data_IF_522744790001
#
_entry.id   IF_522744790001
#
_cell.length_a   1.000
_cell.length_b   1.000
_cell.length_c   1.000
_cell.angle_alpha   90.00
_cell.angle_beta   90.00
_cell.angle_gamma   90.00
#
_symmetry.space_group_name_H-M   'P 1'
#
loop_
_entity.id
_entity.type
_entity.pdbx_description
1 polymer ?
#
# COMPACT_ATOMS: atom_id res chain seq x y z
N UNK A 1 -3.60 -30.08 -76.62
CA UNK A 1 -4.27 -31.03 -75.51
C UNK A 1 -3.92 -30.42 -74.17
N UNK A 2 -2.57 -31.36 -73.27
CA UNK A 2 -2.02 -31.29 -72.79
C UNK A 2 -1.56 -30.12 -72.22
N UNK A 3 -1.12 -29.38 -72.49
CA UNK A 3 -0.24 -27.88 -72.61
C UNK A 3 -1.94 -26.83 -72.03
N UNK A 4 -2.74 -27.31 -72.28
CA UNK A 4 -4.44 -26.21 -72.32
C UNK A 4 -4.88 -26.93 -70.82
N UNK A 5 -4.32 -27.91 -70.87
CA UNK A 5 -4.74 -28.56 -69.70
C UNK A 5 -3.87 -28.01 -68.03
N UNK A 6 -2.59 -28.09 -68.22
CA UNK A 6 -1.93 -27.55 -67.50
C UNK A 6 -1.98 -25.82 -67.11
N UNK A 7 -2.13 -25.42 -67.99
CA UNK A 7 -2.76 -24.04 -68.11
C UNK A 7 -4.09 -23.82 -67.10
N UNK A 8 -4.98 -24.42 -67.77
CA UNK A 8 -6.25 -23.90 -66.97
C UNK A 8 -6.00 -24.77 -65.18
N UNK A 9 -4.90 -25.55 -64.69
CA UNK A 9 -5.10 -26.26 -63.60
C UNK A 9 -3.74 -25.37 -62.85
N UNK A 10 -2.54 -24.27 -63.55
CA UNK A 10 -1.92 -23.43 -62.93
C UNK A 10 -3.30 -22.43 -62.39
N UNK A 11 -3.92 -22.18 -63.55
CA UNK A 11 -4.56 -20.81 -63.28
C UNK A 11 -6.11 -21.01 -62.08
N UNK A 12 -6.32 -22.32 -61.94
CA UNK A 12 -7.28 -22.98 -60.71
C UNK A 12 -6.37 -22.71 -59.63
N UNK A 13 -5.18 -23.09 -59.49
CA UNK A 13 -4.47 -23.04 -58.62
C UNK A 13 -4.01 -21.79 -57.87
N UNK A 14 -4.31 -20.53 -59.36
CA UNK A 14 -3.67 -19.49 -58.71
C UNK A 14 -4.81 -18.61 -57.93
N UNK A 15 -6.37 -19.13 -58.46
CA UNK A 15 -7.66 -18.78 -57.84
C UNK A 15 -7.79 -19.32 -56.83
N UNK A 16 -7.33 -20.16 -56.05
CA UNK A 16 -7.57 -20.66 -54.83
C UNK A 16 -6.32 -19.86 -53.70
N UNK A 17 -5.18 -19.67 -54.47
CA UNK A 17 -4.32 -19.31 -53.79
C UNK A 17 -5.10 -17.67 -53.13
N UNK A 18 -5.08 -17.02 -54.33
CA UNK A 18 -6.10 -15.73 -54.11
C UNK A 18 -7.28 -16.10 -52.79
N UNK A 19 -8.03 -16.72 -53.02
CA UNK A 19 -9.13 -17.20 -52.24
C UNK A 19 -8.68 -17.43 -50.73
N UNK A 20 -7.40 -17.84 -50.53
CA UNK A 20 -6.93 -18.00 -49.29
C UNK A 20 -6.52 -16.78 -48.54
N UNK A 21 -5.70 -15.79 -49.35
CA UNK A 21 -5.28 -14.52 -49.39
C UNK A 21 -6.19 -13.83 -48.79
N UNK A 22 -7.58 -13.93 -49.39
CA UNK A 22 -8.72 -13.02 -48.95
C UNK A 22 -9.27 -13.29 -47.57
N UNK A 23 -9.25 -15.02 -47.52
CA UNK A 23 -10.06 -15.56 -46.46
C UNK A 23 -8.96 -15.17 -44.88
N UNK A 24 -7.65 -15.11 -45.21
CA UNK A 24 -7.01 -14.46 -43.97
C UNK A 24 -6.93 -13.14 -43.91
N UNK A 25 -6.88 -12.34 -45.42
CA UNK A 25 -7.18 -10.71 -44.94
C UNK A 25 -8.23 -10.75 -43.96
N UNK A 26 -9.35 -11.10 -44.38
CA UNK A 26 -11.24 -11.00 -43.79
C UNK A 26 -10.48 -11.38 -42.27
N UNK A 27 -9.95 -12.63 -41.91
CA UNK A 27 -9.51 -12.99 -40.46
C UNK A 27 -9.07 -11.94 -39.90
N UNK A 28 -8.17 -11.74 -40.66
CA UNK A 28 -6.80 -10.30 -39.59
C UNK A 28 -7.70 -9.58 -39.14
N UNK A 29 -8.66 -8.59 -40.22
CA UNK A 29 -9.58 -8.03 -40.21
C UNK A 29 -10.53 -8.02 -38.88
N UNK A 30 -10.90 -9.23 -39.08
CA UNK A 30 -11.84 -9.48 -37.29
C UNK A 30 -10.85 -9.59 -36.29
N UNK A 31 -9.93 -9.90 -35.96
CA UNK A 31 -8.78 -10.36 -35.42
C UNK A 31 -8.83 -8.83 -34.59
N UNK A 32 -8.27 -7.75 -35.34
CA UNK A 32 -7.78 -6.20 -35.36
C UNK A 32 -9.25 -5.90 -34.87
N UNK A 33 -10.37 -5.59 -35.40
CA UNK A 33 -11.46 -5.52 -34.88
C UNK A 33 -11.34 -6.07 -33.16
N UNK A 34 -11.34 -7.40 -32.71
CA UNK A 34 -11.67 -7.95 -31.81
C UNK A 34 -10.76 -7.02 -31.07
N UNK A 35 -9.57 -6.98 -31.16
CA UNK A 35 -8.46 -6.57 -30.31
C UNK A 35 -9.10 -4.80 -29.86
N UNK A 36 -9.17 -4.06 -31.01
CA UNK A 36 -10.08 -2.96 -30.86
C UNK A 36 -11.31 -3.02 -29.67
N UNK A 37 -12.30 -3.96 -29.74
CA UNK A 37 -13.27 -3.89 -28.79
C UNK A 37 -12.64 -4.53 -27.45
N UNK A 38 -11.72 -5.28 -27.30
CA UNK A 38 -10.85 -5.37 -25.59
C UNK A 38 -10.21 -4.34 -25.24
N UNK A 39 -9.77 -3.11 -25.98
CA UNK A 39 -9.06 -1.65 -25.93
C UNK A 39 -10.42 -1.12 -25.46
N UNK A 40 -11.57 -0.87 -25.88
CA UNK A 40 -12.71 0.06 -26.08
C UNK A 40 -13.14 -0.21 -24.21
N UNK A 41 -13.38 -2.05 -24.50
CA UNK A 41 -14.04 -2.34 -23.09
C UNK A 41 -13.04 -2.47 -21.93
N UNK A 42 -11.49 -2.28 -22.31
CA UNK A 42 -10.60 -1.78 -20.75
C UNK A 42 -10.57 -0.57 -20.45
N UNK A 43 -11.23 0.43 -21.27
CA UNK A 43 -11.44 1.99 -20.99
C UNK A 43 -12.61 2.04 -20.59
N UNK A 44 -13.44 1.20 -20.49
CA UNK A 44 -14.65 1.28 -19.98
C UNK A 44 -14.86 1.36 -18.47
N UNK A 45 -13.96 0.15 -18.05
CA UNK A 45 -13.86 -1.07 -16.47
C UNK A 45 -13.02 0.49 -16.19
N UNK A 46 -11.81 0.98 -16.77
CA UNK A 46 -11.27 1.88 -15.72
C UNK A 46 -11.95 3.16 -15.61
N UNK A 47 -13.00 3.55 -16.19
CA UNK A 47 -13.82 4.36 -15.83
C UNK A 47 -14.64 4.19 -14.51
N UNK A 48 -14.12 3.20 -14.19
CA UNK A 48 -15.31 2.53 -12.75
C UNK A 48 -14.23 2.70 -11.95
N UNK A 49 -13.91 3.57 -10.87
CA UNK A 49 -12.88 3.38 -9.53
C UNK A 49 -13.18 2.37 -8.66
N UNK A 50 -12.59 1.54 -8.59
CA UNK A 50 -12.85 0.55 -7.31
C UNK A 50 -11.76 0.69 -6.45
N UNK A 51 -11.99 0.84 -5.09
CA UNK A 51 -11.25 0.84 -3.87
C UNK A 51 -10.15 -0.78 -3.98
N UNK A 52 -8.92 -0.71 -4.10
CA UNK A 52 -8.07 -1.53 -4.00
C UNK A 52 -7.98 -2.13 -3.30
N UNK A 53 -8.21 -1.53 -1.86
CA UNK A 53 -8.34 -2.11 -0.85
C UNK A 53 -9.64 -1.99 0.15
N UNK A 54 -9.66 -2.74 1.62
CA UNK A 54 -10.45 -2.16 2.48
C UNK A 54 -10.12 -0.92 3.19
N UNK A 55 -10.68 -0.13 3.38
CA UNK A 55 -10.46 0.90 4.14
C UNK A 55 -11.10 1.69 4.75
N UNK A 56 -10.92 3.71 5.03
CA UNK A 56 -11.83 4.21 5.52
C UNK A 56 -11.53 5.32 4.38
N UNK A 57 -12.13 6.10 3.79
CA UNK A 57 -12.36 7.39 3.24
C UNK A 57 -12.45 9.14 3.98
N UNK A 58 -10.93 8.97 3.72
CA UNK A 58 -10.43 10.00 4.86
C UNK A 58 -10.85 11.52 3.93
N UNK A 59 -11.21 11.86 3.00
CA UNK A 59 -11.59 12.72 2.27
C UNK A 59 -11.81 12.61 1.15
N UNK A 60 -12.92 13.11 -0.09
CA UNK A 60 -12.94 13.66 -0.99
C UNK A 60 -12.14 14.56 -1.81
N UNK A 61 -11.60 14.74 -2.96
CA UNK A 61 -10.59 15.57 -3.55
C UNK A 61 -11.60 16.08 -4.51
N UNK A 62 -12.46 15.24 -5.78
CA UNK A 62 -13.01 15.46 -6.18
C UNK A 62 -15.08 15.97 -6.08
N UNK A 63 -15.13 16.90 -6.50
CA UNK A 63 -16.95 16.97 -6.44
C UNK A 63 -17.47 16.22 -7.75
N UNK A 64 -18.65 15.33 -7.42
CA UNK A 64 -19.57 14.85 -8.76
C UNK A 64 -19.97 16.51 -9.59
N UNK A 65 -19.53 16.05 -11.00
CA UNK A 65 -19.33 17.50 -11.86
C UNK A 65 -18.29 17.89 -12.65
N UNK A 66 -17.55 17.47 -11.34
CA UNK A 66 -15.85 18.44 -11.60
C UNK A 66 -14.94 17.14 -12.95
N UNK A 67 -14.55 17.55 -14.01
CA UNK A 67 -13.75 16.92 -14.99
C UNK A 67 -12.36 16.72 -14.33
N UNK A 68 -11.95 15.61 -14.14
CA UNK A 68 -10.43 15.12 -13.31
C UNK A 68 -9.92 14.20 -14.86
N UNK A 69 -8.37 14.87 -14.53
CA UNK A 69 -7.39 15.14 -16.02
C UNK A 69 -6.92 13.23 -15.45
N UNK A 70 -6.35 12.87 -16.00
CA UNK A 70 -5.71 11.41 -16.50
C UNK A 70 -4.30 11.27 -15.37
N UNK A 71 -4.70 10.28 -14.27
CA UNK A 71 -3.78 10.49 -12.98
C UNK A 71 -4.33 11.37 -11.93
N UNK A 72 -5.56 12.09 -12.03
CA UNK A 72 -6.34 12.96 -11.01
C UNK A 72 -6.52 12.27 -9.54
N UNK A 73 -6.27 12.59 -8.44
CA UNK A 73 -6.78 11.99 -7.41
C UNK A 73 -8.29 12.17 -7.33
N UNK A 74 -9.27 11.16 -6.81
CA UNK A 74 -10.48 11.40 -6.50
C UNK A 74 -10.71 11.35 -4.75
N UNK A 75 -10.19 10.50 -4.43
CA UNK A 75 -10.24 10.14 -2.94
C UNK A 75 -8.99 10.17 -2.62
N UNK A 76 -8.74 9.68 -0.98
CA UNK A 76 -8.20 9.72 -0.15
C UNK A 76 -8.35 8.50 0.49
N UNK A 77 -8.10 7.08 0.45
CA UNK A 77 -8.27 6.16 1.43
C UNK A 77 -7.24 5.93 2.63
N UNK A 78 -7.85 5.90 3.48
CA UNK A 78 -7.22 5.19 4.20
C UNK A 78 -6.96 3.92 4.80
N UNK A 79 -5.98 2.43 5.27
CA UNK A 79 -6.16 1.32 5.44
C UNK A 79 -5.75 1.39 6.83
N UNK A 80 -6.63 1.11 7.58
CA UNK A 80 -6.76 1.13 9.25
C UNK A 80 -6.81 -0.22 9.73
N UNK A 81 -6.50 -1.04 8.85
CA UNK A 81 -5.76 -2.50 9.31
C UNK A 81 -4.48 -2.17 9.67
N UNK A 82 -3.56 -1.51 9.29
CA UNK A 82 -1.64 -1.46 9.57
C UNK A 82 -1.67 -0.12 9.68
N UNK A 83 -1.73 0.30 11.49
CA UNK A 83 -1.96 1.13 12.22
C UNK A 83 -0.51 1.02 13.05
N UNK A 84 -0.10 1.94 13.42
CA UNK A 84 1.49 2.41 14.18
C UNK A 84 1.73 3.77 14.75
N UNK A 85 2.57 3.51 16.20
CA UNK A 85 2.53 4.85 16.37
C UNK A 85 4.25 5.10 16.18
N UNK A 86 4.61 6.15 15.85
CA UNK A 86 6.25 6.63 15.65
C UNK A 86 6.40 7.38 16.87
N UNK A 87 7.75 6.86 17.60
CA UNK A 87 8.20 7.34 18.60
C UNK A 87 9.73 7.60 18.91
N UNK A 88 10.11 8.78 19.61
CA UNK A 88 12.23 8.83 19.35
C UNK A 88 12.52 8.27 20.91
N UNK A 89 13.44 7.03 20.85
CA UNK A 89 14.35 6.87 21.87
C UNK A 89 15.80 7.29 21.77
N UNK A 90 16.29 7.82 22.52
CA UNK A 90 17.78 8.29 22.42
C UNK A 90 18.62 7.00 22.42
N UNK A 91 19.63 7.31 22.02
CA UNK A 91 20.58 6.29 21.82
C UNK A 91 21.05 4.99 22.95
N UNK A 92 21.08 5.33 23.86
CA UNK A 92 21.20 4.83 24.93
C UNK A 92 20.55 3.72 25.41
N UNK A 93 19.44 4.00 24.60
CA UNK A 93 17.73 2.96 24.92
C UNK A 93 17.92 2.05 23.95
N UNK A 94 17.68 2.71 22.74
CA UNK A 94 17.63 2.14 21.66
C UNK A 94 18.94 0.82 21.38
N UNK A 95 19.87 0.66 21.67
CA UNK A 95 20.66 -0.36 21.50
C UNK A 95 20.39 -1.74 22.81
N UNK A 96 19.37 -1.31 23.79
CA UNK A 96 18.57 -1.85 24.64
C UNK A 96 17.23 -2.83 23.81
N UNK A 97 16.38 -2.17 22.97
CA UNK A 97 15.28 -1.91 22.42
C UNK A 97 15.45 -3.57 20.94
N UNK A 98 14.87 -4.66 21.53
CA UNK A 98 14.69 -5.99 20.97
C UNK A 98 13.77 -5.89 19.66
N UNK A 99 13.88 -5.81 18.65
CA UNK A 99 12.69 -5.75 17.27
C UNK A 99 11.92 -7.47 17.70
N UNK A 100 10.81 -6.69 17.07
CA UNK A 100 9.57 -7.82 17.94
C UNK A 100 9.15 -7.69 19.10
N UNK A 101 10.05 -6.71 19.88
CA UNK A 101 9.76 -6.79 21.30
C UNK A 101 8.70 -5.89 21.70
N UNK A 102 7.67 -5.92 23.26
CA UNK A 102 6.24 -5.48 23.12
C UNK A 102 6.29 -4.19 23.90
N UNK A 103 5.24 -3.64 23.60
CA UNK A 103 5.38 -2.11 23.52
C UNK A 103 3.53 -2.01 24.11
N UNK A 104 3.23 -0.79 24.58
CA UNK A 104 2.11 -0.47 25.13
C UNK A 104 1.96 1.01 24.48
N UNK A 105 1.04 1.09 24.42
CA UNK A 105 0.75 2.90 23.42
C UNK A 105 -0.58 3.14 24.40
N UNK A 106 -0.35 4.22 25.02
CA UNK A 106 -1.79 5.28 25.84
C UNK A 106 -1.92 6.58 24.96
N UNK A 107 -3.35 6.81 24.08
CA UNK A 107 -3.51 7.67 23.28
C UNK A 107 -4.09 8.77 24.73
N UNK A 108 -3.63 10.32 24.02
CA UNK A 108 -4.06 11.22 24.97
C UNK A 108 -5.52 11.44 25.24
N UNK A 109 -6.11 10.77 24.09
CA UNK A 109 -7.83 10.65 23.92
C UNK A 109 -8.29 9.67 24.65
N UNK A 110 -7.21 8.66 25.42
CA UNK A 110 -8.18 7.35 26.12
C UNK A 110 -6.85 7.27 27.16
N UNK A 111 -6.87 7.93 28.28
CA UNK A 111 -5.90 7.61 29.44
C UNK A 111 -5.68 6.43 30.27
N UNK A 112 -7.46 6.05 29.94
CA UNK A 112 -7.39 4.93 31.17
C UNK A 112 -7.04 3.53 30.27
N UNK A 113 -6.75 3.36 28.85
CA UNK A 113 -6.89 1.92 27.97
C UNK A 113 -5.33 2.35 27.52
N UNK A 114 -4.42 0.95 28.03
CA UNK A 114 -3.01 0.99 27.21
C UNK A 114 -3.37 -0.21 25.50
N UNK A 115 -3.02 0.25 24.77
CA UNK A 115 -3.82 -0.83 23.63
C UNK A 115 -1.92 -1.56 23.30
N UNK A 116 -2.07 -2.60 23.00
CA UNK A 116 -0.49 -3.92 23.20
C UNK A 116 -0.11 -3.45 21.77
N UNK A 117 1.44 -3.30 21.69
CA UNK A 117 1.62 -2.94 20.28
C UNK A 117 3.49 -4.24 19.97
N UNK A 118 3.73 -4.06 19.23
CA UNK A 118 4.97 -4.53 18.78
C UNK A 118 6.28 -3.84 17.93
N UNK A 119 6.88 -3.38 18.46
CA UNK A 119 8.39 -3.08 17.59
C UNK A 119 8.66 -3.55 16.30
N UNK A 120 8.17 -2.90 14.94
CA UNK A 120 8.04 -3.65 13.97
C UNK A 120 9.62 -2.88 13.51
N UNK A 121 9.96 -1.56 13.98
CA UNK A 121 10.87 -1.09 13.21
C UNK A 121 11.89 0.15 14.10
N UNK A 122 12.81 -0.14 13.64
CA UNK A 122 13.90 1.07 14.56
C UNK A 122 14.67 1.23 13.79
N UNK A 123 14.92 3.38 13.78
CA UNK A 123 16.01 3.70 12.38
C UNK A 123 17.26 3.53 12.45
N UNK A 124 18.38 2.91 11.27
CA UNK A 124 19.48 2.97 11.37
C UNK A 124 19.84 4.24 11.81
N UNK A 125 19.65 5.42 11.28
CA UNK A 125 20.24 6.40 11.26
C UNK A 125 19.62 7.52 12.51
N UNK A 126 20.27 8.18 13.30
CA UNK A 126 19.62 8.96 13.95
C UNK A 126 19.39 10.15 13.69
N UNK A 127 18.30 10.63 13.80
CA UNK A 127 17.24 11.69 13.05
C UNK A 127 17.83 13.25 14.03
N UNK A 128 18.55 14.13 13.52
CA UNK A 128 19.07 15.26 14.01
C UNK A 128 18.75 16.30 13.33
N UNK A 129 18.21 17.40 14.86
CA UNK A 129 17.76 18.86 14.48
C UNK A 129 19.33 19.32 13.94
N UNK A 130 19.50 20.22 12.83
CA UNK A 130 20.48 19.96 12.06
C UNK A 130 21.70 21.28 13.12
N UNK A 131 22.76 20.67 13.78
CA UNK A 131 24.05 21.46 14.49
C UNK A 131 24.79 20.30 14.40
N UNK A 132 26.00 20.48 14.37
CA UNK A 132 27.66 20.02 14.46
C UNK A 132 27.59 19.14 15.60
N UNK A 133 27.67 17.75 15.59
CA UNK A 133 27.58 16.48 16.61
C UNK A 133 28.97 17.04 17.06
N UNK A 134 29.54 17.77 17.83
CA UNK A 134 31.09 18.14 18.74
C UNK A 134 31.17 17.49 20.19
N UNK A 135 30.29 17.56 20.62
CA UNK A 135 30.56 17.19 21.86
C UNK A 135 29.55 15.45 23.00
N UNK A 136 30.24 14.72 23.87
CA UNK A 136 30.04 13.87 23.86
C UNK A 136 27.92 14.11 24.63
N UNK A 137 28.06 14.96 25.15
CA UNK A 137 26.68 15.66 25.61
C UNK A 137 25.58 15.90 24.40
N UNK A 138 26.34 15.94 23.10
CA UNK A 138 25.41 16.44 21.88
C UNK A 138 24.77 15.11 21.49
N UNK A 139 25.88 13.63 21.74
CA UNK A 139 25.43 12.57 20.67
C UNK A 139 24.44 11.30 21.67
N UNK A 140 24.44 12.16 23.19
CA UNK A 140 22.94 12.00 23.87
C UNK A 140 21.95 12.33 23.24
N UNK A 141 22.08 13.17 22.79
CA UNK A 141 20.54 13.97 22.34
C UNK A 141 20.07 13.26 21.21
N UNK A 142 21.11 12.15 20.16
CA UNK A 142 20.51 11.79 19.02
C UNK A 142 19.47 10.80 19.43
N UNK A 143 18.04 11.08 18.92
CA UNK A 143 17.53 10.77 18.64
C UNK A 143 17.09 9.65 17.52
N UNK A 144 16.71 8.32 18.16
CA UNK A 144 16.26 7.27 16.95
C UNK A 144 14.54 7.25 16.73
N UNK A 145 14.37 7.00 15.24
CA UNK A 145 13.01 6.91 14.81
C UNK A 145 12.32 5.35 15.39
N UNK A 146 11.66 5.46 16.33
CA UNK A 146 11.16 3.67 16.19
C UNK A 146 9.56 3.92 16.23
N UNK A 147 9.09 2.60 15.40
CA UNK A 147 7.95 2.40 15.32
C UNK A 147 7.42 1.13 15.96
N UNK A 148 6.23 1.77 16.54
CA UNK A 148 5.53 0.33 17.29
C UNK A 148 4.35 0.28 16.33
N UNK A 149 3.86 -0.85 16.27
CA UNK A 149 2.66 -1.24 15.39
C UNK A 149 1.55 -2.28 15.86
N UNK A 150 0.33 -1.54 16.06
CA UNK A 150 -0.87 -2.34 16.67
C UNK A 150 -1.11 -3.61 15.91
N UNK A 151 -1.33 -4.52 16.73
CA UNK A 151 -1.74 -6.06 15.87
C UNK A 151 -2.79 -5.68 15.12
N UNK A 152 -3.19 -6.42 14.10
CA UNK A 152 -4.06 -6.05 12.67
C UNK A 152 -5.35 -7.01 13.47
N UNK A 153 -5.62 -8.16 14.47
CA UNK A 153 -6.40 -8.40 14.89
C UNK A 153 -7.39 -7.58 16.09
N UNK A 154 -6.61 -6.95 16.21
CA UNK A 154 -7.02 -5.67 17.39
C UNK A 154 -8.02 -4.53 17.08
N UNK A 155 -7.09 -3.87 15.50
CA UNK A 155 -7.80 -3.23 14.64
C UNK A 155 -8.78 -3.66 13.94
N UNK A 156 -9.18 -4.52 13.61
CA UNK A 156 -10.42 -5.42 12.59
C UNK A 156 -11.35 -5.12 14.05
N UNK A 157 -11.33 -5.73 15.02
CA UNK A 157 -12.46 -5.65 16.30
C UNK A 157 -12.65 -4.42 16.50
N UNK A 158 -11.34 -3.37 16.38
CA UNK A 158 -12.29 -1.90 16.79
C UNK A 158 -12.35 -1.00 15.40
N UNK A 159 -12.63 -1.30 14.27
CA UNK A 159 -12.27 -0.48 13.36
C UNK A 159 -13.38 0.29 12.95
N UNK A 160 -13.87 1.08 14.24
CA UNK A 160 -14.94 1.55 13.88
C UNK A 160 -14.21 3.22 14.67
N UNK A 161 -13.87 2.72 15.51
CA UNK A 161 -12.70 3.35 17.07
C UNK A 161 -11.55 4.08 16.65
N UNK A 162 -10.53 3.12 15.20
CA UNK A 162 -9.84 3.31 15.22
C UNK A 162 -9.49 4.97 14.53
N UNK A 163 -8.92 5.29 15.00
CA UNK A 163 -8.22 6.59 14.28
C UNK A 163 -6.29 7.07 14.18
N UNK A 164 -6.39 8.11 12.92
CA UNK A 164 -4.99 8.13 12.74
C UNK A 164 -4.89 9.62 12.94
N UNK A 165 -3.43 9.45 13.43
CA UNK A 165 -2.69 10.84 13.82
C UNK A 165 -3.19 11.59 15.50
N UNK A 166 -3.64 10.53 15.94
CA UNK A 166 -3.12 10.69 17.62
C UNK A 166 -2.39 10.86 18.31
N UNK A 167 -1.78 11.86 19.12
CA UNK A 167 -0.89 11.96 19.78
C UNK A 167 -1.12 10.88 21.27
N UNK A 168 -0.09 10.46 21.70
CA UNK A 168 0.06 9.73 22.94
C UNK A 168 1.62 9.48 23.32
N UNK A 169 1.27 8.32 24.58
CA UNK A 169 3.06 7.81 24.66
C UNK A 169 3.30 6.69 24.46
N UNK A 170 4.28 5.93 24.22
CA UNK A 170 4.83 4.84 24.02
C UNK A 170 5.62 4.16 25.10
N UNK A 171 5.12 2.86 26.00
CA UNK A 171 6.22 2.33 27.02
C UNK A 171 6.45 1.56 26.20
N UNK A 172 7.60 0.97 26.27
CA UNK A 172 8.48 -0.04 25.65
C UNK A 172 9.68 -1.07 26.92
N UNK A 173 9.65 -2.23 26.59
CA UNK A 173 10.42 -3.25 27.50
C UNK A 173 11.77 -2.92 27.53
N UNK A 174 12.86 -2.77 27.65
CA UNK A 174 13.86 -2.59 27.37
C UNK A 174 14.97 -3.72 27.78
N UNK A 175 13.72 -4.32 28.43
CA UNK A 175 14.87 -5.60 28.84
C UNK A 175 13.73 -7.07 28.86
N UNK A 176 13.88 -8.13 28.53
CA UNK A 176 12.58 -8.93 28.44
C UNK A 176 12.12 -9.20 29.80
N UNK A 177 12.96 -9.41 30.91
CA UNK A 177 12.41 -9.55 31.87
C UNK A 177 11.76 -8.00 32.82
N UNK A 178 12.14 -7.12 32.01
CA UNK A 178 11.24 -5.82 32.82
C UNK A 178 9.73 -6.12 33.31
N UNK A 179 9.25 -5.81 34.39
CA UNK A 179 7.78 -5.87 34.55
C UNK A 179 7.11 -4.45 34.10
N UNK A 180 6.21 -4.33 33.69
CA UNK A 180 5.34 -3.29 33.76
C UNK A 180 4.83 -2.45 34.82
N UNK A 181 4.91 -0.89 34.65
CA UNK A 181 4.60 -0.27 36.00
C UNK A 181 3.08 -0.90 36.48
N UNK A 182 2.82 -1.11 37.71
CA UNK A 182 1.51 -1.31 38.45
C UNK A 182 0.92 0.00 38.06
N UNK A 183 1.07 1.38 37.70
CA UNK A 183 -0.08 2.74 37.58
C UNK A 183 -0.23 2.56 35.83
N UNK A 184 0.19 1.28 35.09
CA UNK A 184 -0.74 1.48 33.83
C UNK A 184 -1.71 1.16 33.60
N UNK A 185 -2.69 1.97 32.14
CA UNK A 185 -4.06 1.23 31.95
C UNK A 185 -4.23 0.28 31.94
N UNK A 186 -5.66 -0.21 32.01
CA UNK A 186 -5.90 -1.44 31.17
C UNK A 186 -5.84 -1.86 30.05
N UNK A 187 -5.51 -2.59 29.96
CA UNK A 187 -5.14 -3.52 28.45
C UNK A 187 -6.46 -3.77 27.70
N UNK A 188 -6.59 -3.07 26.53
CA UNK A 188 -7.40 -3.65 25.52
C UNK A 188 -7.69 -4.86 24.97
N UNK A 189 -8.85 -5.60 25.28
CA UNK A 189 -8.51 -7.21 24.60
C UNK A 189 -9.18 -7.25 23.27
#
# INVERSE_FOLDING_TARGET
>A
AVNAAKARLTAADATIEASRAQYYSAQAAVSAANATIAQIQSEINDMVLKAPRNGRIQYRVVEPGEVVGAGGRVLSLVDLTNVYMTFFLPASQVGKLTMGGEALIVLDAAPDIAIPATISYVADVAQFTPKSVETQSEREKLMFRVKAQIPENLLKQHIEKVKTGLPGEVWVKLNDTAEWPSDLPELVD
#
